data_IF_201581384405
#
_entry.id   IF_201581384405
#
_cell.length_a   1.000
_cell.length_b   1.000
_cell.length_c   1.000
_cell.angle_alpha   90.00
_cell.angle_beta   90.00
_cell.angle_gamma   90.00
#
_symmetry.space_group_name_H-M   'P 1'
#
loop_
_entity.id
_entity.type
_entity.pdbx_description
1 polymer ?
#
# COMPACT_ATOMS: atom_id res chain seq x y z
N UNK A 1 -16.75 33.49 -18.50
CA UNK A 1 -15.05 34.10 -17.52
C UNK A 1 -14.27 34.16 -18.15
N UNK A 2 -14.02 35.44 -18.45
CA UNK A 2 -12.86 35.54 -19.68
C UNK A 2 -11.41 35.46 -18.60
N UNK A 3 -10.80 34.40 -18.98
CA UNK A 3 -9.34 34.02 -18.14
C UNK A 3 -8.57 35.47 -19.01
N UNK A 4 -7.94 36.06 -18.01
CA UNK A 4 -6.88 37.29 -17.89
C UNK A 4 -5.61 36.23 -19.15
N UNK A 5 -5.51 36.91 -19.85
CA UNK A 5 -4.16 36.78 -20.73
C UNK A 5 -2.91 36.37 -20.34
N UNK A 6 -3.12 36.73 -18.85
CA UNK A 6 -1.63 36.23 -18.04
C UNK A 6 -1.75 34.77 -17.33
N UNK A 7 -3.09 34.66 -17.04
CA UNK A 7 -3.41 33.33 -17.01
C UNK A 7 -3.34 31.82 -17.94
N UNK A 8 -3.81 32.11 -18.95
CA UNK A 8 -3.75 31.67 -20.50
C UNK A 8 -2.26 31.27 -20.56
N UNK A 9 -1.47 32.35 -20.62
CA UNK A 9 -0.25 31.72 -21.04
C UNK A 9 0.64 30.78 -19.78
N UNK A 10 0.54 30.95 -18.76
CA UNK A 10 0.77 30.01 -17.81
C UNK A 10 0.25 28.60 -17.87
N UNK A 11 -0.93 28.21 -18.19
CA UNK A 11 -2.07 27.42 -18.48
C UNK A 11 -1.13 27.24 -19.85
N UNK A 12 -0.47 27.40 -20.61
CA UNK A 12 -0.50 26.97 -22.31
C UNK A 12 1.00 26.18 -21.64
N UNK A 13 1.69 26.94 -20.55
CA UNK A 13 3.06 26.38 -20.41
C UNK A 13 3.41 24.87 -19.88
N UNK A 14 2.19 25.40 -19.11
CA UNK A 14 2.04 24.20 -18.58
C UNK A 14 1.33 22.58 -18.83
N UNK A 15 0.50 22.99 -20.25
CA UNK A 15 -0.31 21.87 -20.61
C UNK A 15 1.20 21.22 -21.29
N UNK A 16 2.19 22.36 -22.24
CA UNK A 16 3.45 21.86 -22.89
C UNK A 16 4.32 20.94 -21.86
N UNK A 17 4.77 21.41 -21.04
CA UNK A 17 5.42 20.71 -20.06
C UNK A 17 5.20 19.63 -19.31
N UNK A 18 3.57 19.23 -19.27
CA UNK A 18 3.20 17.59 -18.77
C UNK A 18 3.41 17.26 -20.05
N UNK A 19 2.74 17.73 -21.18
CA UNK A 19 2.71 16.43 -21.93
C UNK A 19 4.13 16.75 -22.92
N UNK A 20 5.03 17.39 -22.85
CA UNK A 20 6.30 16.97 -22.90
C UNK A 20 6.68 15.97 -22.27
N UNK A 21 7.20 16.06 -20.94
CA UNK A 21 7.24 15.00 -19.84
C UNK A 21 6.78 13.91 -19.73
N UNK A 22 5.64 13.39 -20.64
CA UNK A 22 5.25 12.44 -21.36
C UNK A 22 4.83 11.69 -22.77
N UNK A 23 6.20 12.48 -23.00
CA UNK A 23 6.02 12.34 -24.15
C UNK A 23 5.34 12.65 -26.07
N UNK A 24 4.72 13.36 -25.56
CA UNK A 24 4.06 13.72 -26.77
C UNK A 24 4.30 14.64 -27.37
N UNK A 25 5.49 15.62 -27.08
CA UNK A 25 5.89 16.52 -27.83
C UNK A 25 5.95 16.42 -29.33
N UNK A 26 6.05 15.54 -30.04
CA UNK A 26 6.04 15.46 -31.24
C UNK A 26 4.39 15.14 -31.95
N UNK A 27 3.73 15.15 -31.38
CA UNK A 27 2.32 14.69 -31.69
C UNK A 27 0.88 15.81 -31.20
N UNK A 28 1.72 16.64 -30.65
CA UNK A 28 0.58 17.82 -30.05
C UNK A 28 -0.57 18.09 -31.06
N UNK A 29 -0.41 17.99 -32.32
CA UNK A 29 -1.51 18.57 -33.58
C UNK A 29 -2.06 16.84 -33.53
N UNK A 30 -2.01 15.45 -33.17
CA UNK A 30 -2.65 14.37 -33.23
C UNK A 30 -4.10 13.97 -32.96
N UNK A 31 -4.87 13.72 -34.15
CA UNK A 31 -6.07 13.47 -33.51
C UNK A 31 -6.20 12.22 -32.41
N UNK A 32 -6.56 12.40 -31.30
CA UNK A 32 -6.83 11.44 -30.15
C UNK A 32 -7.68 9.91 -30.47
N UNK A 33 -8.38 9.61 -31.74
CA UNK A 33 -8.78 9.11 -32.21
C UNK A 33 -7.93 8.18 -33.10
N UNK A 34 -6.81 8.32 -33.19
CA UNK A 34 -5.91 7.96 -34.16
C UNK A 34 -4.43 7.33 -33.13
N UNK A 35 -4.62 7.57 -31.72
CA UNK A 35 -3.75 7.16 -30.76
C UNK A 35 -4.00 5.57 -30.30
N UNK A 36 -3.22 4.77 -29.77
CA UNK A 36 -3.28 4.21 -29.42
C UNK A 36 -3.87 3.74 -27.85
N UNK A 37 -3.83 2.65 -27.54
CA UNK A 37 -4.78 2.08 -26.35
C UNK A 37 -3.61 3.05 -25.05
N UNK A 38 -2.27 2.76 -25.09
CA UNK A 38 -1.32 3.05 -23.93
C UNK A 38 -1.23 4.53 -23.97
N UNK A 39 -1.14 5.24 -25.27
CA UNK A 39 -1.25 6.75 -25.77
C UNK A 39 -2.40 7.56 -24.91
N UNK A 40 -3.70 7.15 -25.14
CA UNK A 40 -5.00 7.35 -24.65
C UNK A 40 -5.18 7.71 -23.08
N UNK A 41 -4.47 6.19 -22.88
CA UNK A 41 -4.10 6.17 -21.41
C UNK A 41 -3.29 7.44 -20.66
N UNK A 42 -2.05 7.61 -21.28
CA UNK A 42 -1.42 8.54 -21.10
C UNK A 42 -1.76 10.13 -20.83
N UNK A 43 -2.39 10.13 -22.05
CA UNK A 43 -2.93 11.29 -22.36
C UNK A 43 -4.26 12.16 -21.01
N UNK A 44 -5.21 10.81 -20.44
CA UNK A 44 -5.99 10.66 -19.87
C UNK A 44 -5.34 10.98 -18.17
N UNK A 45 -3.83 10.76 -18.10
CA UNK A 45 -3.20 10.72 -16.79
C UNK A 45 -2.55 12.58 -16.79
N UNK A 46 -2.06 12.90 -18.49
CA UNK A 46 -1.94 14.54 -18.62
C UNK A 46 -3.31 15.43 -18.12
N UNK A 47 -4.23 15.03 -18.18
CA UNK A 47 -5.16 15.59 -18.25
C UNK A 47 -5.55 15.31 -16.35
N UNK A 48 -5.22 15.00 -16.06
CA UNK A 48 -5.60 13.94 -14.37
C UNK A 48 -4.46 15.05 -13.78
N UNK A 49 -3.20 14.75 -14.15
CA UNK A 49 -2.19 16.05 -13.75
C UNK A 49 -2.21 17.64 -13.64
N UNK A 50 -2.86 17.95 -14.97
CA UNK A 50 -3.23 19.41 -15.14
C UNK A 50 -4.43 19.65 -14.49
N UNK A 51 -5.42 19.25 -13.85
CA UNK A 51 -6.36 19.44 -12.88
C UNK A 51 -6.05 19.57 -12.01
N UNK A 52 -5.13 19.06 -11.37
CA UNK A 52 -4.33 19.31 -9.81
C UNK A 52 -5.56 18.90 -8.82
N UNK A 53 -5.95 17.71 -8.66
CA UNK A 53 -7.16 17.48 -7.38
C UNK A 53 -6.39 17.78 -6.15
N UNK A 54 -7.27 17.96 -5.36
CA UNK A 54 -6.71 17.93 -3.80
C UNK A 54 -6.24 16.16 -3.37
N UNK A 55 -6.46 15.43 -3.99
CA UNK A 55 -6.44 13.96 -3.60
C UNK A 55 -6.41 13.35 -5.56
N UNK A 56 -5.18 12.94 -5.88
CA UNK A 56 -4.99 12.37 -6.62
C UNK A 56 -4.55 10.54 -6.29
N UNK A 57 -5.60 10.36 -7.16
CA UNK A 57 -5.41 8.37 -6.92
C UNK A 57 -5.13 7.32 -8.12
N UNK A 58 -3.96 7.02 -7.95
CA UNK A 58 -3.25 6.44 -9.18
C UNK A 58 -3.02 4.83 -9.42
N UNK A 59 -4.08 3.88 -10.04
CA UNK A 59 -3.49 2.68 -10.19
C UNK A 59 -2.62 1.72 -11.05
N UNK A 60 -1.55 1.51 -10.44
CA UNK A 60 -0.44 1.29 -11.31
C UNK A 60 -0.33 1.92 -12.55
N UNK A 61 0.10 3.32 -12.01
CA UNK A 61 0.60 4.64 -13.22
C UNK A 61 1.75 4.28 -14.10
N UNK A 62 2.93 3.70 -13.47
CA UNK A 62 4.11 3.27 -14.32
C UNK A 62 4.14 2.30 -15.94
N UNK A 63 2.39 1.43 -15.88
CA UNK A 63 2.23 0.26 -16.61
C UNK A 63 2.50 1.41 -18.15
N UNK A 64 2.98 0.91 -18.90
CA UNK A 64 3.28 1.62 -20.39
C UNK A 64 3.95 2.48 -20.24
N UNK A 65 4.73 2.71 -19.24
CA UNK A 65 5.69 4.30 -19.43
C UNK A 65 6.75 3.71 -19.85
N UNK A 66 7.71 4.39 -20.88
CA UNK A 66 8.66 4.34 -21.11
C UNK A 66 10.02 5.11 -20.05
N UNK A 67 11.16 4.59 -19.66
CA UNK A 67 12.21 5.04 -18.90
C UNK A 67 12.08 6.57 -18.20
N UNK A 68 12.07 7.61 -19.70
CA UNK A 68 11.97 9.13 -19.33
C UNK A 68 10.84 9.46 -18.67
N UNK A 69 9.57 9.15 -19.56
CA UNK A 69 8.21 9.38 -19.26
C UNK A 69 7.94 9.02 -17.48
N UNK A 70 8.51 7.71 -16.92
CA UNK A 70 8.69 7.25 -15.70
C UNK A 70 8.82 8.44 -14.82
N UNK A 71 10.72 8.65 -14.96
CA UNK A 71 11.62 9.56 -14.04
C UNK A 71 11.22 10.55 -14.04
N UNK A 72 10.20 11.71 -15.30
CA UNK A 72 9.85 13.01 -15.25
C UNK A 72 8.19 12.54 -14.57
N UNK A 73 7.79 11.57 -14.55
CA UNK A 73 6.15 11.44 -13.74
C UNK A 73 6.70 11.59 -11.80
N UNK A 74 7.88 11.15 -11.65
CA UNK A 74 8.30 10.93 -10.43
C UNK A 74 8.31 12.05 -9.81
N UNK A 75 9.64 12.67 -10.72
CA UNK A 75 9.54 14.32 -10.06
C UNK A 75 8.55 14.70 -10.01
N UNK A 76 7.73 14.77 -10.86
CA UNK A 76 6.07 15.78 -10.78
C UNK A 76 5.58 15.48 -10.51
N UNK A 77 5.08 14.00 -9.07
CA UNK A 77 4.49 13.84 -8.66
C UNK A 77 4.98 13.93 -7.07
N UNK A 78 6.58 14.00 -6.57
CA UNK A 78 7.26 14.21 -6.20
C UNK A 78 7.27 15.75 -5.17
N UNK A 79 7.09 16.52 -6.45
CA UNK A 79 6.71 18.27 -6.16
C UNK A 79 5.06 18.33 -5.63
N UNK A 80 4.26 17.65 -6.05
CA UNK A 80 2.73 17.28 -6.13
C UNK A 80 2.46 17.94 -4.56
N UNK A 81 1.30 19.06 -4.80
CA UNK A 81 0.96 19.32 -3.57
C UNK A 81 0.25 19.06 -2.84
N UNK A 82 -0.96 18.53 -3.44
CA UNK A 82 -2.60 17.66 -3.43
C UNK A 82 -2.11 16.05 -2.35
N UNK A 83 -2.75 15.41 -1.52
CA UNK A 83 -2.94 13.85 -1.48
C UNK A 83 -2.88 13.35 -2.79
N UNK A 84 -1.59 12.46 -2.40
CA UNK A 84 -1.23 11.21 -3.33
C UNK A 84 -1.66 9.66 -2.79
N UNK A 85 -2.50 9.38 -3.38
CA UNK A 85 -2.31 7.53 -3.09
C UNK A 85 -2.17 6.68 -4.58
N UNK A 86 -1.22 5.90 -4.11
CA UNK A 86 -0.72 5.30 -5.23
C UNK A 86 -0.99 3.36 -4.90
N UNK A 87 -1.44 3.05 -5.84
CA UNK A 87 -1.75 1.63 -5.97
C UNK A 87 -0.51 1.32 -6.99
N UNK A 88 1.06 0.74 -6.31
CA UNK A 88 2.14 -0.08 -7.83
C UNK A 88 2.60 -1.25 -7.18
N UNK A 89 3.54 -1.81 -8.39
CA UNK A 89 4.57 -3.07 -7.65
C UNK A 89 5.48 -2.69 -8.31
N UNK A 90 5.86 -1.40 -8.69
CA UNK A 90 6.83 -0.78 -8.73
C UNK A 90 7.32 -0.07 -7.55
N UNK A 91 8.60 -0.64 -6.66
CA UNK A 91 8.97 -0.70 -5.42
C UNK A 91 10.03 0.74 -5.36
N UNK A 92 10.84 1.04 -6.32
CA UNK A 92 11.62 2.78 -6.61
C UNK A 92 10.25 3.62 -6.68
N UNK A 93 9.43 3.18 -7.44
CA UNK A 93 8.52 4.18 -7.51
C UNK A 93 7.63 4.20 -6.23
N UNK A 94 7.12 3.39 -5.79
CA UNK A 94 6.56 3.67 -4.32
C UNK A 94 7.58 4.08 -3.47
N UNK A 95 8.72 4.15 -3.16
CA UNK A 95 10.13 4.54 -2.42
C UNK A 95 10.16 5.68 -2.69
N UNK A 96 10.39 6.42 -3.71
CA UNK A 96 10.74 7.75 -3.66
C UNK A 96 9.36 8.67 -3.54
N UNK A 97 8.01 8.35 -3.96
CA UNK A 97 6.72 8.95 -3.50
C UNK A 97 6.06 8.92 -2.65
N UNK A 98 5.99 7.73 -1.50
CA UNK A 98 5.33 7.51 -0.48
C UNK A 98 6.05 7.80 0.77
N UNK A 99 5.24 8.44 1.75
CA UNK A 99 5.80 8.70 3.35
C UNK A 99 5.39 7.45 4.52
N UNK A 100 4.06 7.27 3.68
CA UNK A 100 2.95 6.27 4.56
C UNK A 100 2.92 4.94 3.58
N UNK A 101 2.86 3.61 4.20
CA UNK A 101 2.63 2.53 3.62
C UNK A 101 1.19 2.12 4.05
N UNK A 102 0.21 1.98 3.33
CA UNK A 102 -1.19 1.25 4.09
C UNK A 102 -1.09 -0.21 3.43
N UNK A 103 -0.98 -1.12 4.13
CA UNK A 103 -1.44 -2.55 4.19
C UNK A 103 -2.68 -2.95 4.14
N UNK A 104 -3.23 -3.87 2.94
CA UNK A 104 -4.57 -4.65 2.85
C UNK A 104 -4.26 -6.22 3.08
N UNK A 105 -4.84 -6.90 4.29
CA UNK A 105 -4.69 -8.33 4.28
C UNK A 105 -6.04 -8.68 4.69
N UNK A 106 -6.20 -10.04 4.40
CA UNK A 106 -7.68 -9.93 4.62
C UNK A 106 -8.73 -9.13 5.25
N UNK A 107 -9.13 -8.08 4.45
CA UNK A 107 -10.13 -7.20 5.14
C UNK A 107 -9.68 -5.86 5.79
N UNK A 108 -8.33 -6.55 6.44
CA UNK A 108 -8.00 -5.73 7.59
C UNK A 108 -6.65 -4.43 6.74
N UNK A 109 -7.14 -3.34 7.19
CA UNK A 109 -6.30 -2.36 6.76
C UNK A 109 -5.36 -1.97 7.92
N UNK A 110 -3.67 -2.01 7.83
CA UNK A 110 -2.54 -1.75 8.85
C UNK A 110 -1.80 -0.60 7.98
N UNK A 111 -2.17 0.71 8.68
CA UNK A 111 -1.12 1.90 8.52
C UNK A 111 0.43 1.86 8.85
N UNK A 112 1.47 2.00 7.72
CA UNK A 112 2.59 1.72 8.66
C UNK A 112 3.65 3.30 8.07
N UNK A 113 4.11 3.68 8.91
CA UNK A 113 4.54 5.19 8.75
C UNK A 113 6.15 4.63 8.06
N UNK A 114 6.22 5.73 6.95
CA UNK A 114 7.25 5.19 6.39
C UNK A 114 7.28 4.76 4.24
N UNK A 115 8.01 5.00 3.77
CA UNK A 115 8.39 4.17 2.59
C UNK A 115 8.17 2.82 2.20
N UNK A 116 7.94 1.80 0.92
CA UNK A 116 7.74 1.19 1.17
C UNK A 116 8.80 0.06 1.57
N UNK A 117 9.86 0.60 1.05
CA UNK A 117 11.59 -0.40 2.00
C UNK A 117 11.35 0.07 3.43
N UNK A 118 11.04 0.80 4.44
CA UNK A 118 10.32 1.28 5.97
C UNK A 118 9.70 0.07 6.21
N UNK A 119 8.58 -0.12 5.44
CA UNK A 119 7.39 -1.33 5.61
C UNK A 119 7.66 -2.50 5.72
N UNK A 120 8.31 -2.84 4.94
CA UNK A 120 9.08 -4.05 4.94
C UNK A 120 9.79 -4.73 5.85
N UNK A 121 10.79 -3.88 6.10
CA UNK A 121 11.02 -4.02 7.39
C UNK A 121 10.72 -3.88 9.02
N UNK A 122 9.31 -2.97 9.28
CA UNK A 122 8.59 -3.06 9.93
C UNK A 122 7.56 -4.10 10.28
N UNK A 123 7.00 -4.27 8.81
CA UNK A 123 6.23 -5.95 8.35
C UNK A 123 6.85 -7.12 8.97
N UNK A 124 8.03 -7.29 8.59
CA UNK A 124 8.98 -8.22 8.58
C UNK A 124 9.20 -8.41 10.41
N UNK A 125 9.39 -7.13 10.84
CA UNK A 125 9.20 -7.17 12.76
C UNK A 125 8.46 -7.49 13.46
N UNK A 126 7.22 -7.12 12.69
CA UNK A 126 5.70 -7.36 13.45
C UNK A 126 5.68 -9.10 13.42
N UNK A 127 5.84 -9.59 11.84
CA UNK A 127 5.65 -11.00 12.08
C UNK A 127 6.42 -11.86 12.56
N UNK A 128 7.97 -11.15 12.96
CA UNK A 128 8.56 -12.53 13.50
C UNK A 128 8.10 -12.35 15.45
N UNK A 129 7.56 -11.21 15.93
CA UNK A 129 6.61 -11.11 16.84
C UNK A 129 5.51 -11.63 17.25
N UNK A 130 4.53 -11.68 16.26
CA UNK A 130 3.50 -12.63 15.63
C UNK A 130 3.94 -14.00 15.80
N UNK A 131 4.53 -14.99 15.21
CA UNK A 131 5.18 -15.97 15.06
C UNK A 131 6.01 -16.41 16.57
N UNK A 132 6.79 -15.44 17.38
CA UNK A 132 7.12 -15.70 18.49
C UNK A 132 5.94 -15.74 20.00
N UNK A 133 4.89 -15.18 19.60
CA UNK A 133 3.58 -15.01 20.48
C UNK A 133 2.87 -16.15 19.94
N UNK A 134 2.68 -16.53 19.04
CA UNK A 134 2.34 -17.94 18.23
C UNK A 134 2.97 -18.90 19.12
N UNK A 135 3.85 -19.76 18.99
CA UNK A 135 4.72 -19.96 19.44
C UNK A 135 4.62 -20.41 21.08
N UNK A 136 5.01 -19.59 21.50
CA UNK A 136 4.80 -18.87 23.36
C UNK A 136 3.19 -19.45 23.16
N UNK A 137 1.88 -19.33 22.72
CA UNK A 137 1.17 -20.19 23.38
C UNK A 137 0.69 -21.19 23.00
N UNK A 138 1.61 -22.01 21.88
CA UNK A 138 1.08 -23.48 21.40
C UNK A 138 1.74 -23.91 22.76
N UNK A 139 3.45 -23.73 23.14
CA UNK A 139 4.00 -24.49 24.33
C UNK A 139 3.05 -24.15 25.61
N UNK A 140 2.10 -23.27 26.21
CA UNK A 140 1.30 -23.11 27.04
C UNK A 140 0.82 -23.96 26.97
N UNK A 141 -0.24 -24.15 25.63
CA UNK A 141 -1.65 -24.77 25.74
C UNK A 141 -1.06 -26.16 25.49
N UNK A 142 -0.21 -26.77 24.99
CA UNK A 142 0.73 -27.86 25.46
C UNK A 142 0.43 -28.12 26.91
N UNK A 143 1.34 -27.68 27.32
CA UNK A 143 1.91 -27.32 28.98
C UNK A 143 0.21 -27.81 30.28
N UNK A 144 -0.73 -27.16 29.66
CA UNK A 144 -1.61 -27.13 30.27
C UNK A 144 -2.40 -28.31 30.06
N UNK A 145 -2.56 -28.71 28.58
CA UNK A 145 -3.11 -29.80 28.03
C UNK A 145 -2.37 -31.23 28.93
N UNK A 146 -1.38 -31.56 29.22
CA UNK A 146 -0.23 -32.57 29.81
C UNK A 146 -1.00 -32.60 31.12
N UNK A 147 -1.18 -31.77 31.63
CA UNK A 147 -1.07 -31.07 33.11
C UNK A 147 -2.65 -31.45 33.15
N UNK A 148 -3.23 -31.64 32.60
CA UNK A 148 -5.15 -32.16 32.06
C UNK A 148 -5.15 -33.69 31.93
N UNK A 149 -4.30 -34.10 30.97
CA UNK A 149 -4.27 -35.36 30.66
C UNK A 149 -3.79 -36.32 31.93
N UNK A 150 -2.58 -36.00 32.62
CA UNK A 150 -1.98 -36.55 33.58
C UNK A 150 -2.94 -36.81 35.13
N UNK A 151 -3.64 -35.71 35.37
CA UNK A 151 -4.51 -35.23 36.47
C UNK A 151 -6.02 -35.18 36.28
N UNK A 152 -6.63 -35.55 35.46
CA UNK A 152 -7.82 -35.68 35.42
C UNK A 152 -8.22 -36.66 36.16
N UNK A 153 -7.60 -37.70 36.21
CA UNK A 153 -8.44 -38.87 36.57
C UNK A 153 -8.20 -39.53 37.98
N UNK A 154 -7.36 -38.68 38.35
CA UNK A 154 -6.66 -38.81 39.84
C UNK A 154 -8.08 -38.03 40.84
N UNK A 155 -8.71 -38.33 42.17
CA UNK A 155 -9.28 -38.12 42.56
C UNK A 155 -9.03 -36.88 43.53
N UNK A 156 -8.23 -36.87 44.09
CA UNK A 156 -7.22 -35.60 44.71
C UNK A 156 -6.64 -33.94 43.42
N UNK A 157 -6.86 -34.19 42.58
CA UNK A 157 -6.51 -33.44 41.29
C UNK A 157 -7.06 -33.00 40.80
N UNK A 158 -8.78 -33.43 40.72
CA UNK A 158 -9.59 -33.59 39.95
C UNK A 158 -10.04 -32.09 39.44
N UNK A 159 -10.58 -31.11 40.42
CA UNK A 159 -10.43 -29.58 40.67
C UNK A 159 -9.66 -28.76 40.34
N UNK A 160 -7.94 -28.87 40.39
CA UNK A 160 -7.33 -28.53 39.55
C UNK A 160 -6.98 -28.64 37.75
N UNK A 161 -7.31 -30.39 37.40
CA UNK A 161 -7.41 -30.67 35.89
C UNK A 161 -8.71 -29.76 35.38
N UNK A 162 -9.74 -29.69 36.27
CA UNK A 162 -11.07 -28.79 36.02
C UNK A 162 -10.58 -26.93 35.48
N UNK A 163 -10.42 -26.80 36.26
CA UNK A 163 -9.55 -25.51 36.34
C UNK A 163 -8.82 -25.36 35.33
N UNK A 164 -7.93 -25.92 34.90
CA UNK A 164 -6.94 -25.52 33.42
C UNK A 164 -7.47 -26.16 31.99
N UNK A 165 -8.77 -26.86 32.43
CA UNK A 165 -9.67 -27.38 31.15
C UNK A 165 -10.50 -25.76 30.80
N UNK A 166 -10.86 -25.08 32.06
CA UNK A 166 -11.57 -23.87 31.85
C UNK A 166 -10.70 -23.07 31.63
N UNK A 167 -9.43 -22.51 31.56
CA UNK A 167 -8.48 -21.65 31.49
C UNK A 167 -8.26 -21.81 29.75
N UNK A 168 -8.18 -23.14 29.49
CA UNK A 168 -8.17 -23.85 27.87
C UNK A 168 -9.07 -23.68 27.20
N UNK A 169 -9.83 -23.34 27.81
CA UNK A 169 -11.86 -22.98 26.92
C UNK A 169 -12.08 -21.47 26.46
N UNK A 170 -11.27 -20.62 27.59
CA UNK A 170 -11.44 -19.72 27.72
C UNK A 170 -10.33 -18.61 27.12
N UNK A 171 -8.77 -19.19 26.77
CA UNK A 171 -7.96 -19.12 25.92
C UNK A 171 -8.60 -18.66 24.68
N UNK A 172 -8.27 -17.31 23.94
CA UNK A 172 -8.44 -16.48 22.97
C UNK A 172 -7.15 -17.32 22.10
N UNK A 173 -7.70 -18.41 21.27
CA UNK A 173 -6.19 -18.86 19.86
C UNK A 173 -5.68 -17.62 18.89
N UNK A 174 -4.67 -17.51 19.05
CA UNK A 174 -4.04 -16.86 18.07
C UNK A 174 -4.12 -17.94 16.62
N UNK A 175 -4.48 -16.92 15.19
CA UNK A 175 -4.08 -17.66 14.57
C UNK A 175 -2.55 -17.78 13.98
N UNK A 176 -2.19 -18.96 13.55
CA UNK A 176 -1.01 -19.28 12.59
C UNK A 176 -0.42 -18.21 11.88
N UNK A 177 0.65 -17.49 12.20
CA UNK A 177 0.82 -15.98 10.83
C UNK A 177 1.20 -16.99 9.51
N UNK A 178 0.71 -16.18 8.39
CA UNK A 178 0.93 -16.28 7.16
C UNK A 178 2.77 -15.79 6.83
#
# INVERSE_FOLDING_TARGET
KRIAARDSYHYDVRIRTVLGGMGFESVYDQKVSTMSGGERTKLKLCRLLLEEPELLILDEPTNHLDTSTLFWLEDYLTSYKGALLVVSHDRYFLDRLTSRTLELENGVLTSYKGNYSKYRILREEKRKEEERLYEKQCEEIAKLQDFVDRHIVRATSASSAQSRVKQLERMERLEKPV
#
